data_IF_621868553871
#
_entry.id   IF_621868553871
#
_cell.length_a   1.000
_cell.length_b   1.000
_cell.length_c   1.000
_cell.angle_alpha   90.00
_cell.angle_beta   90.00
_cell.angle_gamma   90.00
#
_symmetry.space_group_name_H-M   'P 1'
#
loop_
_entity.id
_entity.type
_entity.pdbx_description
1 polymer ?
#
# COMPACT_ATOMS: atom_id res chain seq x y z
N UNK A 1 9.63 -5.93 8.90
CA UNK A 1 9.79 -6.66 7.77
C UNK A 1 8.89 -7.19 6.83
N UNK A 2 8.13 -7.82 6.86
CA UNK A 2 6.50 -7.79 5.81
C UNK A 2 6.03 -6.57 5.51
N UNK A 3 5.78 -6.03 6.26
CA UNK A 3 4.94 -4.46 5.52
C UNK A 3 5.98 -4.20 4.60
N UNK A 4 7.28 -4.09 4.76
CA UNK A 4 8.04 -3.53 3.72
C UNK A 4 7.71 -4.22 2.35
N UNK A 5 7.92 -5.93 2.44
CA UNK A 5 7.96 -6.62 1.87
C UNK A 5 6.27 -6.68 0.73
N UNK A 6 5.78 -6.25 1.53
CA UNK A 6 4.52 -6.22 0.51
C UNK A 6 3.92 -5.06 -0.31
N UNK A 7 4.56 -3.76 0.86
CA UNK A 7 4.56 -2.27 -0.07
C UNK A 7 5.51 -2.66 -1.18
N UNK A 8 6.90 -2.99 -1.30
CA UNK A 8 7.77 -3.42 -2.41
C UNK A 8 6.96 -4.26 -3.52
N UNK A 9 6.47 -5.64 -3.44
CA UNK A 9 5.37 -6.15 -4.01
C UNK A 9 4.66 -5.78 -4.81
N UNK A 10 3.80 -4.69 -4.11
CA UNK A 10 2.61 -4.17 -4.30
C UNK A 10 2.52 -3.02 -5.36
N UNK A 11 3.69 -1.93 -4.82
CA UNK A 11 4.66 -1.47 -5.95
C UNK A 11 4.85 -1.90 -7.09
N UNK A 12 5.85 -2.43 -7.26
CA UNK A 12 6.48 -3.68 -8.73
C UNK A 12 5.00 -4.07 -9.36
N UNK A 13 4.23 -4.46 -8.49
CA UNK A 13 2.97 -5.14 -9.45
C UNK A 13 2.09 -3.48 -9.90
N UNK A 14 1.66 -2.45 -9.27
CA UNK A 14 1.23 -1.88 -9.49
C UNK A 14 2.08 -1.06 -11.12
N UNK A 15 3.46 -0.86 -11.21
CA UNK A 15 4.07 -0.59 -11.91
C UNK A 15 4.21 -1.46 -12.98
N UNK A 16 3.99 -2.94 -12.94
CA UNK A 16 3.82 -3.75 -14.03
C UNK A 16 2.57 -3.73 -14.77
N UNK A 17 1.67 -3.69 -14.28
CA UNK A 17 0.16 -2.99 -15.02
C UNK A 17 0.24 -1.86 -15.97
N UNK A 18 1.08 -1.37 -15.95
CA UNK A 18 1.19 -0.32 -16.78
C UNK A 18 1.73 -0.78 -18.09
N UNK A 19 2.30 -1.73 -18.34
CA UNK A 19 2.51 -2.65 -19.38
C UNK A 19 1.55 -3.59 -20.04
N UNK A 20 0.56 -3.80 -19.50
CA UNK A 20 -0.64 -4.63 -19.93
C UNK A 20 -1.32 -4.27 -20.96
N UNK A 21 -1.16 -4.96 -22.34
CA UNK A 21 -1.33 -4.41 -23.66
C UNK A 21 -2.82 -5.20 -23.76
N UNK A 22 -3.07 -6.25 -23.00
CA UNK A 22 -4.80 -6.95 -23.56
C UNK A 22 -5.05 -7.63 -21.71
N UNK A 23 -6.25 -7.82 -22.09
CA UNK A 23 -7.18 -8.57 -20.22
C UNK A 23 -6.27 -9.72 -19.75
N UNK A 24 -5.74 -10.33 -20.33
CA UNK A 24 -5.22 -11.85 -19.70
C UNK A 24 -3.57 -11.18 -19.53
N UNK A 25 -3.13 -10.63 -20.15
CA UNK A 25 -1.45 -10.07 -20.01
C UNK A 25 -2.29 -9.32 -17.94
N UNK A 26 -3.03 -8.13 -18.15
CA UNK A 26 -3.63 -7.60 -17.44
C UNK A 26 -3.87 -8.41 -16.35
N UNK A 27 -4.51 -9.54 -15.76
CA UNK A 27 -4.65 -10.41 -14.99
C UNK A 27 -3.97 -11.03 -14.87
N UNK A 28 -2.96 -11.43 -15.53
CA UNK A 28 -1.96 -11.74 -14.60
C UNK A 28 -0.88 -11.64 -13.81
N UNK A 29 -1.05 -9.81 -14.56
CA UNK A 29 -0.24 -8.86 -13.55
C UNK A 29 -0.80 -7.95 -12.15
N UNK A 30 -2.01 -8.60 -12.42
CA UNK A 30 -2.82 -8.42 -11.03
C UNK A 30 -2.24 -9.10 -10.08
N UNK A 31 -2.02 -10.50 -10.25
CA UNK A 31 -1.86 -11.85 -9.06
C UNK A 31 -0.80 -10.98 -8.23
N UNK A 32 0.46 -10.79 -8.67
CA UNK A 32 1.36 -10.13 -7.36
C UNK A 32 0.61 -8.67 -6.49
N UNK A 33 -0.24 -8.39 -7.22
CA UNK A 33 -1.34 -6.90 -6.59
C UNK A 33 -1.71 -7.42 -5.61
N UNK A 34 -2.40 -8.85 -5.95
CA UNK A 34 -3.38 -9.39 -4.79
C UNK A 34 -2.76 -10.13 -3.95
N UNK A 35 -1.80 -10.53 -4.03
CA UNK A 35 -0.33 -11.17 -3.08
C UNK A 35 -0.09 -10.12 -1.98
N UNK A 36 0.71 -9.00 -2.68
CA UNK A 36 0.90 -7.73 -2.10
C UNK A 36 -0.31 -7.21 -1.26
N UNK A 37 -1.14 -6.95 -1.88
CA UNK A 37 -2.50 -6.38 -1.01
C UNK A 37 -3.10 -7.40 0.17
N UNK A 38 -3.47 -8.93 -0.11
CA UNK A 38 -3.82 -9.62 0.78
C UNK A 38 -2.89 -9.87 2.57
N UNK A 39 -1.42 -9.61 1.92
CA UNK A 39 -0.52 -9.79 3.14
C UNK A 39 -0.53 -7.81 3.94
N UNK A 40 -0.84 -6.76 2.94
CA UNK A 40 -0.86 -5.50 3.51
C UNK A 40 -1.87 -5.55 4.38
N UNK A 41 -2.85 -6.12 4.06
CA UNK A 41 -4.08 -5.76 4.96
C UNK A 41 -4.13 -6.21 6.85
N UNK A 42 -3.09 -7.78 6.69
CA UNK A 42 -3.33 -7.73 8.41
C UNK A 42 -2.16 -7.00 8.84
N UNK A 43 -1.25 -7.22 8.10
CA UNK A 43 0.17 -6.64 8.80
C UNK A 43 0.16 -5.44 9.96
N UNK A 44 -0.31 -3.97 9.53
CA UNK A 44 -0.61 -2.79 9.82
C UNK A 44 -1.29 -3.32 11.61
N UNK A 45 -2.50 -3.64 11.28
CA UNK A 45 -2.94 -4.56 12.45
C UNK A 45 -2.17 -5.41 13.10
N UNK A 46 -1.76 -6.18 12.95
CA UNK A 46 -0.92 -7.30 13.76
C UNK A 46 0.20 -6.19 14.54
N UNK A 47 1.38 -5.38 13.53
CA UNK A 47 2.39 -4.63 14.33
C UNK A 47 1.65 -3.68 15.24
N UNK A 48 0.50 -3.08 15.15
CA UNK A 48 0.10 -2.21 16.54
C UNK A 48 -0.39 -2.77 17.76
N UNK A 49 -0.92 -3.95 17.23
CA UNK A 49 -1.41 -5.16 18.38
C UNK A 49 -0.41 -5.64 19.27
N UNK A 50 0.69 -5.96 18.77
CA UNK A 50 1.75 -7.16 19.13
C UNK A 50 2.71 -5.41 20.03
N UNK A 51 2.65 -4.29 19.73
CA UNK A 51 2.73 -3.11 21.24
C UNK A 51 1.87 -2.37 21.68
N UNK A 52 0.35 -2.50 21.37
CA UNK A 52 -0.63 -1.99 22.11
C UNK A 52 -0.80 -3.09 23.92
N UNK A 53 -1.05 -2.54 25.09
CA UNK A 53 -1.53 -2.78 26.19
C UNK A 53 -2.91 -3.11 25.52
N UNK A 54 -3.65 -4.35 26.41
CA UNK A 54 -4.96 -4.91 26.30
C UNK A 54 -5.86 -3.61 26.00
N UNK A 55 -5.56 -2.86 27.31
CA UNK A 55 -6.98 -1.81 27.53
C UNK A 55 -6.38 -0.95 26.27
N UNK A 56 -5.50 -0.32 25.62
CA UNK A 56 -5.30 0.41 24.68
C UNK A 56 -5.89 -0.55 22.74
N UNK A 57 -5.78 -2.02 23.04
CA UNK A 57 -5.89 -2.28 21.68
C UNK A 57 -6.83 -1.72 20.67
N UNK A 58 -8.23 -1.78 21.18
CA UNK A 58 -9.14 -0.87 20.80
C UNK A 58 -9.19 0.28 19.92
N UNK A 59 -8.83 0.92 20.68
CA UNK A 59 -7.61 2.81 20.60
C UNK A 59 -7.14 2.46 19.25
N UNK A 60 -6.19 1.51 19.12
CA UNK A 60 -4.79 0.85 18.28
C UNK A 60 -5.37 0.47 17.18
N UNK A 61 -6.23 -0.10 16.91
CA UNK A 61 -7.06 -0.49 16.16
C UNK A 61 -7.87 0.12 15.06
N UNK A 62 -8.64 1.08 16.21
CA UNK A 62 -9.62 2.45 15.63
C UNK A 62 -8.39 3.25 14.71
N UNK A 63 -7.31 3.55 14.98
CA UNK A 63 -6.74 4.63 14.53
C UNK A 63 -5.94 4.40 12.67
N UNK A 64 -5.41 2.87 13.20
CA UNK A 64 -5.42 1.96 12.29
C UNK A 64 -6.44 1.89 10.87
N UNK A 65 -7.63 1.65 11.27
CA UNK A 65 -8.76 1.45 10.60
C UNK A 65 -9.40 3.06 10.06
N UNK A 66 -9.41 4.13 10.90
CA UNK A 66 -9.67 5.42 10.63
C UNK A 66 -8.63 5.60 9.12
N UNK A 67 -7.27 5.44 9.65
CA UNK A 67 -6.27 5.97 8.25
C UNK A 67 -6.23 5.26 7.34
N UNK A 68 -7.11 4.03 7.19
CA UNK A 68 -7.41 3.00 5.99
C UNK A 68 -8.88 3.75 5.23
N UNK A 69 -9.60 4.09 5.88
CA UNK A 69 -10.80 4.60 5.73
C UNK A 69 -10.67 6.34 4.84
N UNK A 70 -9.29 7.07 5.67
CA UNK A 70 -9.11 8.16 5.10
C UNK A 70 -8.53 8.06 3.76
N UNK A 71 -7.49 7.07 3.49
CA UNK A 71 -7.02 6.29 1.52
C UNK A 71 -8.19 6.28 0.88
N UNK A 72 -9.30 5.47 1.58
CA UNK A 72 -10.20 5.03 0.52
C UNK A 72 -11.40 6.34 0.06
N UNK A 73 -11.28 7.56 0.72
CA UNK A 73 -11.57 9.19 0.38
C UNK A 73 -11.10 9.23 -0.65
N UNK A 74 -9.39 9.36 -0.17
CA UNK A 74 -8.83 10.36 -0.93
C UNK A 74 -8.00 9.45 -1.85
N UNK A 75 -7.95 8.37 -2.20
CA UNK A 75 -7.70 7.34 -3.41
C UNK A 75 -8.27 7.58 -4.59
N UNK A 76 -9.81 7.52 -4.78
CA UNK A 76 -10.73 7.98 -5.80
C UNK A 76 -10.38 9.30 -6.39
N UNK A 77 -10.40 10.33 -5.81
CA UNK A 77 -10.11 11.76 -5.60
C UNK A 77 -8.89 11.69 -6.38
N UNK A 78 -7.72 11.35 -6.21
CA UNK A 78 -6.68 11.22 -6.63
C UNK A 78 -6.53 10.73 -8.02
N UNK A 79 -7.06 9.75 -7.93
CA UNK A 79 -7.52 8.80 -9.24
C UNK A 79 -8.10 8.99 -10.80
N UNK A 80 -9.22 9.73 -10.19
CA UNK A 80 -10.25 10.66 -11.08
C UNK A 80 -9.22 11.42 -11.21
N UNK A 81 -8.66 12.65 -10.30
CA UNK A 81 -7.99 13.96 -11.20
C UNK A 81 -6.62 13.76 -11.79
N UNK A 82 -6.20 12.04 -11.74
CA UNK A 82 -5.04 11.82 -12.39
C UNK A 82 -5.50 11.49 -14.26
N UNK A 83 -6.38 10.97 -14.11
CA UNK A 83 -7.38 10.25 -15.27
C UNK A 83 -7.66 11.75 -15.83
N UNK A 84 -8.16 12.87 -15.44
CA UNK A 84 -8.78 14.13 -16.12
C UNK A 84 -7.53 14.48 -17.13
N UNK A 85 -6.24 14.06 -16.92
CA UNK A 85 -5.36 14.58 -18.11
C UNK A 85 -5.03 14.30 -18.87
N UNK A 86 -5.87 13.08 -19.27
CA UNK A 86 -5.73 12.49 -20.59
C UNK A 86 -5.07 11.48 -20.99
N UNK A 87 -4.14 10.94 -19.38
CA UNK A 87 -2.60 9.57 -19.84
C UNK A 87 -3.51 9.03 -18.35
N UNK A 88 -4.00 7.81 -19.00
CA UNK A 88 -4.16 6.92 -17.95
C UNK A 88 -3.21 6.27 -17.53
N UNK A 89 -1.63 6.08 -17.92
CA UNK A 89 -1.11 5.17 -17.61
C UNK A 89 -0.22 6.00 -16.47
N UNK A 90 -0.57 7.44 -16.32
CA UNK A 90 0.24 8.18 -15.07
C UNK A 90 -0.60 7.80 -13.56
N UNK A 91 -1.51 6.81 -13.84
CA UNK A 91 -2.17 6.55 -12.86
C UNK A 91 -1.60 5.14 -12.15
N UNK A 92 -0.71 4.70 -12.92
CA UNK A 92 -0.15 3.54 -12.24
C UNK A 92 1.52 3.90 -11.85
N UNK A 93 1.96 4.72 -12.43
CA UNK A 93 3.61 5.55 -12.06
C UNK A 93 3.30 6.31 -11.06
N UNK A 94 2.05 6.93 -10.71
CA UNK A 94 1.66 7.82 -9.49
C UNK A 94 1.51 7.21 -8.40
N UNK A 95 0.62 5.98 -8.54
CA UNK A 95 0.22 5.36 -7.28
C UNK A 95 1.59 4.60 -7.36
N UNK A 96 2.29 3.84 -8.04
CA UNK A 96 3.88 2.87 -7.42
C UNK A 96 4.44 3.77 -7.01
N UNK A 97 5.11 5.10 -6.87
CA UNK A 97 5.55 5.80 -6.47
C UNK A 97 5.17 6.57 -5.16
N UNK A 98 3.66 6.73 -4.80
CA UNK A 98 3.43 6.51 -3.55
C UNK A 98 3.54 5.62 -2.70
N UNK A 99 3.33 4.31 -2.94
CA UNK A 99 3.60 3.16 -1.96
C UNK A 99 5.16 2.90 -2.17
N UNK A 100 6.12 3.43 -3.08
CA UNK A 100 6.71 3.43 -2.78
C UNK A 100 7.82 4.06 -1.78
N UNK A 101 7.21 5.13 -1.60
CA UNK A 101 7.50 5.98 -0.90
C UNK A 101 7.58 5.39 0.83
N UNK A 102 6.14 4.92 0.41
CA UNK A 102 5.51 4.15 1.81
C UNK A 102 6.74 3.29 2.44
N UNK A 103 6.87 2.38 1.60
CA UNK A 103 7.93 1.15 1.55
C UNK A 103 9.05 1.75 2.04
N UNK A 104 10.04 3.25 1.50
CA UNK A 104 10.99 3.72 1.79
C UNK A 104 10.99 4.05 3.22
N UNK A 105 9.94 4.82 3.71
CA UNK A 105 9.49 5.51 5.26
C UNK A 105 9.43 4.35 5.98
N UNK A 106 9.09 3.40 5.43
CA UNK A 106 8.57 2.16 6.36
C UNK A 106 10.20 1.54 6.98
N UNK A 107 10.83 1.34 6.07
CA UNK A 107 12.23 0.97 5.89
C UNK A 107 13.23 1.15 6.99
N UNK A 108 13.00 3.24 6.26
CA UNK A 108 13.79 3.73 6.81
C UNK A 108 13.51 4.05 8.56
N UNK A 109 12.29 3.71 9.25
CA UNK A 109 11.55 3.76 10.32
C UNK A 109 12.13 2.51 11.38
N UNK A 110 12.11 1.40 10.42
CA UNK A 110 12.28 0.60 11.26
C UNK A 110 13.92 0.36 10.92
N UNK A 111 14.64 0.92 10.16
CA UNK A 111 16.42 0.97 10.47
C UNK A 111 16.30 1.45 12.20
N UNK A 112 15.82 2.78 11.98
CA UNK A 112 15.80 3.56 13.56
C UNK A 112 15.38 2.78 14.51
N UNK A 113 14.70 2.40 14.45
CA UNK A 113 13.98 1.90 15.65
C UNK A 113 15.00 0.18 15.78
N UNK A 114 15.57 -0.18 15.23
CA UNK A 114 16.64 -1.60 15.33
C UNK A 114 17.55 -1.17 16.21
N UNK A 115 18.08 0.02 16.40
CA UNK A 115 19.32 0.27 17.28
C UNK A 115 19.12 0.72 18.19
N UNK A 116 17.71 1.17 18.95
CA UNK A 116 17.37 1.52 20.47
C UNK A 116 16.60 1.25 20.89
#
# INVERSE_FOLDING_TARGET
>A
RLLVLSLVLSALAVVSLSAAADFLTLALMAVPLGLGFGLLQPTPFAMVLDRASVENRGLMVGLVRTGGDVGIIIGPLLVGGLLDFGQPVLVFYVVAAIIALFALLSWYIFQHYAVS
#
